data_IF_547026760557
#
_entry.id   IF_547026760557
#
_cell.length_a   1.000
_cell.length_b   1.000
_cell.length_c   1.000
_cell.angle_alpha   90.00
_cell.angle_beta   90.00
_cell.angle_gamma   90.00
#
_symmetry.space_group_name_H-M   'P 1'
#
loop_
_entity.id
_entity.type
_entity.pdbx_description
1 polymer ?
#
# COMPACT_ATOMS: atom_id res chain seq x y z
N UNK A 1 -17.34 21.84 -59.67
CA UNK A 1 -16.81 20.50 -58.92
C UNK A 1 -15.42 21.71 -58.62
N UNK A 2 -15.00 21.80 -57.52
CA UNK A 2 -13.96 22.77 -56.32
C UNK A 2 -13.09 21.72 -56.03
N UNK A 3 -11.50 22.45 -56.03
CA UNK A 3 -10.56 22.20 -55.49
C UNK A 3 -10.42 21.47 -54.17
N UNK A 4 -10.74 20.27 -53.35
CA UNK A 4 -10.31 20.30 -52.03
C UNK A 4 -9.78 18.28 -52.00
N UNK A 5 -9.33 17.25 -53.40
CA UNK A 5 -9.54 16.45 -53.53
C UNK A 5 -8.11 15.96 -53.28
N UNK A 6 -6.94 16.97 -53.32
CA UNK A 6 -5.53 16.36 -53.04
C UNK A 6 -4.89 16.14 -51.70
N UNK A 7 -5.45 16.13 -50.87
CA UNK A 7 -4.57 15.99 -49.55
C UNK A 7 -4.61 14.55 -49.12
N UNK A 8 -3.59 14.13 -49.21
CA UNK A 8 -3.06 13.38 -48.55
C UNK A 8 -3.85 12.55 -47.34
N UNK A 9 -4.69 12.02 -47.08
CA UNK A 9 -4.75 11.45 -45.40
C UNK A 9 -4.04 10.58 -44.88
N UNK A 10 -3.76 10.72 -43.31
CA UNK A 10 -2.94 9.37 -42.87
C UNK A 10 -3.87 8.15 -42.78
N UNK A 11 -3.77 6.86 -43.48
CA UNK A 11 -4.28 5.66 -43.06
C UNK A 11 -4.40 5.54 -42.07
N UNK A 12 -5.37 5.03 -41.86
CA UNK A 12 -5.95 4.40 -40.51
C UNK A 12 -5.86 2.91 -40.43
N UNK A 13 -5.38 2.83 -39.14
CA UNK A 13 -5.70 0.67 -38.75
C UNK A 13 -7.19 0.55 -38.65
N UNK A 14 -7.77 -0.49 -38.97
CA UNK A 14 -8.93 -1.26 -38.56
C UNK A 14 -9.65 -0.23 -37.12
N UNK A 15 -8.80 -0.46 -36.04
CA UNK A 15 -9.16 0.40 -34.95
C UNK A 15 -8.42 1.59 -34.85
N UNK A 16 -8.56 2.37 -35.41
CA UNK A 16 -8.48 3.59 -35.84
C UNK A 16 -7.48 4.43 -35.54
N UNK A 17 -6.06 3.81 -35.31
CA UNK A 17 -4.81 4.34 -34.81
C UNK A 17 -4.30 4.83 -36.59
N UNK A 18 -3.78 5.64 -36.44
CA UNK A 18 -2.69 6.18 -37.39
C UNK A 18 -1.86 5.45 -37.88
N UNK A 19 -1.61 4.69 -39.42
CA UNK A 19 -0.57 3.91 -39.77
C UNK A 19 0.36 4.23 -40.01
N UNK A 20 1.39 4.17 -38.47
CA UNK A 20 2.84 4.70 -38.81
C UNK A 20 4.13 3.67 -39.49
N UNK A 21 4.05 4.26 -40.58
CA UNK A 21 4.82 3.63 -41.11
C UNK A 21 6.76 4.58 -40.90
N UNK A 22 6.47 4.94 -39.96
CA UNK A 22 7.75 5.23 -39.81
C UNK A 22 9.09 4.01 -39.22
N UNK A 23 10.10 3.98 -39.78
CA UNK A 23 11.19 2.89 -39.60
C UNK A 23 12.16 3.76 -38.65
N UNK A 24 12.28 3.24 -37.57
CA UNK A 24 12.76 3.84 -36.84
C UNK A 24 14.71 3.29 -36.53
N UNK A 25 15.67 4.19 -36.25
CA UNK A 25 16.91 3.34 -36.09
C UNK A 25 17.91 2.23 -35.38
N UNK A 26 16.63 1.87 -34.29
CA UNK A 26 16.48 0.68 -33.44
C UNK A 26 15.27 0.44 -33.30
N UNK A 27 15.15 -1.02 -33.61
CA UNK A 27 14.44 -1.55 -33.02
C UNK A 27 13.25 -1.36 -32.09
N UNK A 28 11.93 -0.95 -32.45
CA UNK A 28 10.75 -0.31 -31.17
C UNK A 28 10.57 -1.75 -30.22
N UNK A 29 10.98 -1.72 -29.33
CA UNK A 29 10.93 -3.09 -28.44
C UNK A 29 9.93 -2.55 -27.23
N UNK A 30 8.64 -3.22 -27.62
CA UNK A 30 7.63 -3.55 -27.15
C UNK A 30 7.61 -4.29 -25.81
N UNK A 31 8.39 -3.90 -24.56
CA UNK A 31 8.71 -4.09 -23.60
C UNK A 31 7.45 -4.36 -22.53
N UNK A 32 6.44 -6.13 -22.51
CA UNK A 32 5.67 -5.79 -21.39
C UNK A 32 6.30 -5.67 -19.95
N UNK A 33 6.30 -4.83 -18.86
CA UNK A 33 6.03 -4.73 -17.84
C UNK A 33 6.04 -5.51 -16.78
N UNK A 34 6.72 -6.12 -16.26
CA UNK A 34 6.10 -7.07 -14.84
C UNK A 34 5.32 -6.45 -14.23
N UNK A 35 4.55 -7.10 -13.55
CA UNK A 35 3.03 -6.33 -12.45
C UNK A 35 3.92 -6.31 -10.93
N UNK A 36 4.07 -4.91 -10.85
CA UNK A 36 4.54 -5.04 -9.27
C UNK A 36 3.64 -5.02 -7.91
N UNK A 37 2.38 -5.08 -8.56
CA UNK A 37 1.70 -5.20 -7.19
C UNK A 37 1.65 -6.28 -6.53
N UNK A 38 2.10 -7.43 -6.52
CA UNK A 38 1.91 -8.57 -5.59
C UNK A 38 3.40 -8.16 -4.68
N UNK A 39 4.59 -7.64 -5.07
CA UNK A 39 5.45 -7.31 -3.97
C UNK A 39 5.13 -6.35 -3.29
N UNK A 40 4.46 -5.29 -3.83
CA UNK A 40 3.86 -4.02 -3.19
C UNK A 40 2.90 -4.87 -1.62
N UNK A 41 2.05 -5.84 -1.90
CA UNK A 41 0.97 -6.37 -1.43
C UNK A 41 2.05 -7.11 -0.21
N UNK A 42 3.20 -8.03 -0.78
CA UNK A 42 3.48 -8.76 0.43
C UNK A 42 4.57 -8.22 1.62
N UNK A 43 4.88 -6.93 0.73
CA UNK A 43 5.94 -5.85 1.52
C UNK A 43 4.47 -5.01 2.73
N UNK A 44 3.98 -4.87 2.43
CA UNK A 44 2.18 -4.29 3.28
C UNK A 44 2.26 -5.58 4.47
N UNK A 45 2.23 -6.30 3.85
CA UNK A 45 1.30 -7.68 4.70
C UNK A 45 2.53 -7.84 5.80
N UNK A 46 3.94 -7.89 5.41
CA UNK A 46 5.45 -7.87 6.44
C UNK A 46 5.26 -7.35 6.80
N UNK A 47 4.94 -5.64 6.87
CA UNK A 47 4.84 -4.76 7.38
C UNK A 47 3.87 -4.35 8.30
N UNK A 48 2.73 -4.74 8.20
CA UNK A 48 1.49 -4.25 8.91
C UNK A 48 1.63 -5.93 10.22
N UNK A 49 1.85 -7.48 9.75
CA UNK A 49 2.48 -8.32 10.43
C UNK A 49 3.13 -8.06 11.83
N UNK A 50 4.08 -7.57 11.30
CA UNK A 50 4.92 -7.29 12.90
C UNK A 50 4.75 -5.78 13.61
N UNK A 51 3.70 -4.78 12.58
CA UNK A 51 3.41 -3.77 13.85
C UNK A 51 2.48 -4.55 14.62
N UNK A 52 1.65 -5.38 14.55
CA UNK A 52 0.64 -6.50 15.30
C UNK A 52 1.44 -7.10 16.12
N UNK A 53 1.93 -8.09 15.42
CA UNK A 53 2.57 -8.98 16.72
C UNK A 53 3.79 -7.90 17.48
N UNK A 54 4.31 -6.66 17.74
CA UNK A 54 4.58 -6.24 18.83
C UNK A 54 3.87 -5.27 19.28
N UNK A 55 2.70 -5.19 18.72
CA UNK A 55 1.43 -4.06 19.45
C UNK A 55 0.98 -4.83 20.72
N UNK A 56 0.56 -6.11 19.97
CA UNK A 56 0.13 -7.48 20.79
C UNK A 56 1.22 -7.85 21.88
N UNK A 57 2.35 -7.88 21.73
CA UNK A 57 3.34 -8.30 23.10
C UNK A 57 3.54 -9.78 22.80
N UNK A 58 3.46 -10.07 21.37
CA UNK A 58 2.91 -11.08 20.87
C UNK A 58 4.83 -12.06 21.50
N UNK A 59 4.72 -12.90 22.15
CA UNK A 59 5.38 -14.04 22.83
C UNK A 59 5.98 -13.23 23.99
N UNK A 60 5.83 -11.80 24.73
CA UNK A 60 5.75 -10.98 25.26
C UNK A 60 6.98 -10.01 25.48
N UNK A 61 6.92 -10.13 24.33
CA UNK A 61 8.34 -9.35 23.99
C UNK A 61 7.84 -7.59 23.28
N UNK A 62 8.29 -6.77 24.65
CA UNK A 62 8.21 -5.62 24.81
C UNK A 62 9.09 -4.57 24.03
N UNK A 63 10.04 -4.81 23.04
CA UNK A 63 11.25 -4.15 22.12
C UNK A 63 10.50 -4.38 21.20
N UNK A 64 10.10 -3.79 20.29
CA UNK A 64 10.14 -3.31 18.83
C UNK A 64 11.03 -3.66 17.86
N UNK A 65 11.80 -2.93 18.32
CA UNK A 65 13.05 -2.48 17.80
C UNK A 65 13.27 -3.17 16.02
N UNK A 66 13.20 -4.11 16.15
CA UNK A 66 13.50 -5.72 15.09
C UNK A 66 12.88 -4.83 13.94
N UNK A 67 11.27 -4.29 14.09
CA UNK A 67 10.25 -4.47 12.99
C UNK A 67 10.58 -2.97 12.32
N UNK A 68 11.79 -1.84 13.10
CA UNK A 68 12.00 -0.90 12.20
C UNK A 68 12.80 -0.81 11.10
N UNK A 69 13.28 -1.60 10.65
CA UNK A 69 14.38 -2.29 10.07
C UNK A 69 13.64 -2.74 8.63
N UNK A 70 12.64 -3.65 9.02
CA UNK A 70 11.85 -4.06 7.83
C UNK A 70 10.41 -3.00 7.65
N UNK A 71 10.14 -2.31 8.55
CA UNK A 71 9.11 -1.07 7.85
C UNK A 71 10.21 -0.17 7.39
N UNK A 72 11.15 0.05 7.31
CA UNK A 72 11.72 1.54 6.62
C UNK A 72 12.30 0.58 5.41
N UNK A 73 13.17 -0.83 4.90
CA UNK A 73 13.42 -1.07 3.96
C UNK A 73 12.46 -1.77 3.04
N UNK A 74 11.86 -2.45 3.71
CA UNK A 74 10.49 -3.54 3.00
C UNK A 74 9.53 -2.91 2.79
N UNK A 75 8.65 -2.96 3.75
CA UNK A 75 7.23 -2.09 4.11
C UNK A 75 7.35 -0.48 3.82
N UNK A 76 8.60 0.22 3.51
CA UNK A 76 8.57 1.16 3.31
C UNK A 76 9.16 1.14 1.81
N UNK A 77 10.57 1.48 1.69
CA UNK A 77 11.24 1.76 0.51
C UNK A 77 10.87 1.16 -0.85
N UNK A 78 11.08 -0.51 -0.38
CA UNK A 78 10.55 -1.46 -1.41
C UNK A 78 9.41 -1.00 -2.19
N UNK A 79 8.11 -0.81 -0.84
CA UNK A 79 6.67 -0.71 -1.61
C UNK A 79 6.49 0.63 -2.16
N UNK A 80 7.35 1.90 -2.07
CA UNK A 80 7.49 2.86 -2.42
C UNK A 80 8.00 3.32 -3.56
N UNK A 81 8.86 2.14 -3.90
CA UNK A 81 9.60 1.88 -5.36
C UNK A 81 8.39 1.22 -6.43
N UNK A 82 7.93 0.28 -5.74
CA UNK A 82 6.62 -0.31 -6.47
C UNK A 82 6.03 0.61 -6.78
N UNK A 83 5.17 1.32 -6.32
CA UNK A 83 4.30 2.61 -6.27
C UNK A 83 4.99 3.14 -7.46
N UNK A 84 5.95 3.70 -7.50
CA UNK A 84 6.90 4.47 -8.78
C UNK A 84 6.06 3.14 -9.96
N UNK A 85 6.56 1.97 -9.74
CA UNK A 85 6.54 0.72 -10.85
C UNK A 85 5.08 1.06 -11.30
N UNK A 86 4.16 0.85 -10.58
CA UNK A 86 2.65 0.85 -11.05
C UNK A 86 2.30 2.38 -11.67
N UNK A 87 2.73 3.34 -11.40
CA UNK A 87 2.71 4.63 -11.96
C UNK A 87 3.66 4.51 -13.45
N UNK A 88 4.36 4.16 -13.68
CA UNK A 88 5.26 3.44 -14.78
C UNK A 88 3.91 2.93 -15.86
N UNK A 89 3.41 1.98 -14.91
CA UNK A 89 2.52 0.72 -15.82
C UNK A 89 1.04 0.88 -15.97
N UNK A 90 0.59 2.77 -15.64
CA UNK A 90 -0.49 3.28 -15.83
C UNK A 90 -1.51 2.61 -14.79
N UNK A 91 -0.98 2.15 -13.40
CA UNK A 91 -1.82 1.49 -12.88
C UNK A 91 -1.95 3.10 -11.42
N UNK A 92 -2.82 3.99 -11.75
CA UNK A 92 -3.24 5.10 -10.76
C UNK A 92 -3.29 4.14 -9.40
N UNK A 93 -4.05 3.73 -8.97
CA UNK A 93 -5.10 3.34 -7.87
C UNK A 93 -3.99 2.56 -7.02
N UNK A 94 -2.94 1.61 -7.78
CA UNK A 94 -2.02 1.04 -7.04
C UNK A 94 -0.44 1.94 -6.75
N UNK A 95 -0.47 3.01 -7.44
CA UNK A 95 0.20 4.13 -7.48
C UNK A 95 0.44 4.95 -6.14
N UNK A 96 -0.86 5.22 -5.96
CA UNK A 96 -1.61 6.74 -4.79
C UNK A 96 -1.44 5.41 -3.35
N UNK A 97 -1.99 4.08 -3.26
CA UNK A 97 -1.62 3.19 -2.27
C UNK A 97 -0.48 2.48 -1.99
N UNK A 98 0.45 2.21 -3.21
CA UNK A 98 1.76 1.30 -2.46
C UNK A 98 2.82 3.15 -2.10
N UNK A 99 2.63 3.91 -2.35
CA UNK A 99 3.48 4.98 -2.58
C UNK A 99 2.97 5.27 -0.87
N UNK A 100 1.85 5.62 -0.84
CA UNK A 100 0.87 6.40 0.71
C UNK A 100 1.27 5.19 1.67
N UNK A 101 1.39 4.15 1.78
CA UNK A 101 2.07 2.73 2.38
C UNK A 101 3.41 3.38 2.89
N UNK A 102 3.54 3.12 1.68
CA UNK A 102 5.56 3.23 1.73
C UNK A 102 5.66 4.03 2.58
N UNK A 103 5.39 5.42 2.37
CA UNK A 103 5.44 6.29 3.27
C UNK A 103 5.23 6.09 4.28
N UNK A 104 3.92 5.61 4.64
CA UNK A 104 3.47 5.55 5.91
C UNK A 104 4.45 4.44 7.05
N UNK A 105 5.43 3.68 6.33
CA UNK A 105 5.72 2.60 7.29
C UNK A 105 7.13 3.05 7.37
N UNK A 106 7.58 4.14 6.39
CA UNK A 106 8.88 4.76 6.52
C UNK A 106 8.44 6.03 8.10
N UNK A 107 7.87 6.87 8.05
CA UNK A 107 7.40 8.00 8.79
C UNK A 107 6.98 7.18 10.32
N UNK A 108 6.26 6.00 9.92
CA UNK A 108 6.31 5.30 11.70
C UNK A 108 7.55 5.07 12.06
N UNK A 109 7.98 4.19 11.62
CA UNK A 109 9.41 3.92 11.54
C UNK A 109 10.44 4.82 11.99
N UNK A 110 10.52 5.98 11.78
CA UNK A 110 11.36 7.49 12.13
C UNK A 110 10.55 8.01 13.68
N UNK A 111 9.19 7.25 13.98
CA UNK A 111 9.09 7.94 15.02
C UNK A 111 10.02 7.17 16.42
N UNK A 112 10.01 6.00 15.81
CA UNK A 112 10.78 5.35 16.78
C UNK A 112 12.27 4.84 16.60
N UNK A 113 12.94 5.27 15.81
CA UNK A 113 14.00 5.68 15.50
C UNK A 113 14.89 6.58 16.57
N UNK A 114 16.08 5.81 17.51
CA UNK A 114 16.41 6.77 18.90
C UNK A 114 17.03 8.21 18.23
N UNK A 115 17.26 7.89 16.39
CA UNK A 115 18.42 9.02 16.15
C UNK A 115 17.72 10.06 15.37
N UNK A 116 15.71 9.86 15.45
CA UNK A 116 15.08 10.68 14.80
C UNK A 116 15.17 12.06 15.74
N UNK A 117 14.73 12.08 16.98
CA UNK A 117 14.44 12.54 17.70
C UNK A 117 13.32 13.36 18.52
N UNK A 118 12.24 12.21 17.74
CA UNK A 118 10.99 12.95 17.86
C UNK A 118 10.57 12.26 18.83
N UNK A 119 10.77 10.83 19.52
CA UNK A 119 10.25 10.67 21.33
C UNK A 119 10.98 11.57 21.89
N UNK A 120 12.27 12.17 22.04
CA UNK A 120 12.78 13.12 22.48
C UNK A 120 12.38 14.34 22.88
N UNK A 121 11.72 14.94 21.79
CA UNK A 121 11.10 15.60 21.57
C UNK A 121 9.26 16.07 22.68
N UNK A 122 8.98 15.05 22.76
CA UNK A 122 8.18 14.71 24.30
C UNK A 122 8.83 14.54 25.22
N UNK A 123 9.87 13.65 25.52
CA UNK A 123 10.74 13.18 26.92
C UNK A 123 11.24 14.64 27.53
N UNK A 124 10.64 14.19 28.81
CA UNK A 124 11.42 15.78 30.07
C UNK A 124 12.79 15.25 30.08
N UNK A 125 13.52 16.50 30.84
CA UNK A 125 15.02 15.83 31.58
C UNK A 125 15.02 14.89 32.48
N UNK A 126 14.01 14.56 33.04
CA UNK A 126 13.53 13.18 34.11
C UNK A 126 13.68 11.74 33.10
N UNK A 127 13.59 11.78 32.13
CA UNK A 127 12.80 10.93 31.23
C UNK A 127 11.62 10.18 31.17
N UNK A 128 10.72 11.43 32.33
CA UNK A 128 9.29 10.68 31.77
C UNK A 128 8.47 11.42 30.31
N UNK A 129 7.64 10.78 29.67
CA UNK A 129 7.24 10.72 28.25
C UNK A 129 6.17 11.57 28.44
N UNK A 130 5.72 12.94 27.85
CA UNK A 130 4.40 13.91 28.10
C UNK A 130 3.35 12.68 27.69
N UNK A 131 2.16 13.28 27.85
CA UNK A 131 1.15 12.74 27.95
C UNK A 131 0.37 13.21 26.18
N UNK A 132 0.87 13.53 26.04
CA UNK A 132 0.83 14.43 24.57
C UNK A 132 1.05 13.75 23.12
N UNK A 133 2.48 12.96 23.66
CA UNK A 133 3.20 11.71 22.63
C UNK A 133 1.74 11.04 21.76
N UNK A 134 1.40 10.13 22.99
CA UNK A 134 0.23 9.43 22.83
C UNK A 134 -1.39 10.04 21.87
N UNK A 135 -1.50 10.99 22.41
CA UNK A 135 -2.63 12.22 21.42
C UNK A 135 -1.71 12.45 19.87
N UNK A 136 -0.96 12.35 20.16
CA UNK A 136 -0.22 12.71 18.76
C UNK A 136 -0.09 12.18 17.90
N UNK A 137 0.31 10.53 18.31
CA UNK A 137 0.06 9.55 17.70
C UNK A 137 -1.31 9.17 17.56
N UNK A 138 -2.16 9.48 18.41
CA UNK A 138 -3.35 9.06 17.83
C UNK A 138 -4.08 9.97 16.60
N UNK A 139 -3.20 11.48 16.89
CA UNK A 139 -4.07 11.89 15.57
C UNK A 139 -3.63 12.13 13.84
N UNK A 140 -2.26 11.46 14.20
CA UNK A 140 -1.11 10.72 12.97
C UNK A 140 -2.08 9.56 12.53
N UNK A 141 -2.74 8.87 13.39
CA UNK A 141 -3.43 7.69 12.65
C UNK A 141 -4.73 8.07 12.01
N UNK A 142 -5.55 9.28 12.60
CA UNK A 142 -6.71 9.90 12.07
C UNK A 142 -6.82 10.27 10.89
N UNK A 143 -4.99 10.77 10.90
CA UNK A 143 -5.18 11.79 9.10
C UNK A 143 -4.97 10.28 8.53
N UNK A 144 -4.12 9.29 8.84
CA UNK A 144 -4.02 7.68 7.68
C UNK A 144 -5.40 6.74 7.78
N UNK A 145 -6.09 6.92 8.44
CA UNK A 145 -7.84 6.76 8.78
C UNK A 145 -8.23 7.33 7.76
N UNK A 146 -8.36 8.44 7.67
CA UNK A 146 -9.21 9.43 6.41
C UNK A 146 -8.61 9.04 4.94
N UNK A 147 -7.43 9.02 4.95
CA UNK A 147 -6.69 8.62 3.56
C UNK A 147 -7.13 7.07 3.17
N UNK A 148 -7.76 6.29 3.96
CA UNK A 148 -7.51 4.80 4.03
C UNK A 148 -8.72 4.58 3.10
N UNK A 149 -9.68 5.42 4.13
CA UNK A 149 -11.15 5.56 3.81
C UNK A 149 -12.10 5.83 2.43
N UNK A 150 -10.69 6.83 1.91
CA UNK A 150 -11.00 6.63 0.35
C UNK A 150 -10.06 6.15 -0.33
N UNK A 151 -9.33 5.81 -0.42
CA UNK A 151 -8.52 4.18 -0.88
C UNK A 151 -9.73 3.27 -0.61
N UNK A 152 -9.95 2.72 0.48
CA UNK A 152 -11.43 1.84 0.36
C UNK A 152 -12.79 1.82 -0.70
N UNK A 153 -12.99 3.12 -0.75
CA UNK A 153 -13.69 3.36 -1.75
C UNK A 153 -13.37 3.46 -3.38
N UNK A 154 -12.09 3.85 -3.78
CA UNK A 154 -11.60 3.66 -4.98
C UNK A 154 -11.37 2.38 -5.06
N UNK A 155 -11.24 1.44 -4.09
CA UNK A 155 -11.26 0.09 -4.81
C UNK A 155 -12.17 -0.93 -5.06
N UNK A 156 -13.57 -0.28 -4.84
CA UNK A 156 -14.71 -0.86 -5.05
C UNK A 156 -15.01 -1.69 -6.39
N UNK A 157 -13.96 -1.05 -7.14
CA UNK A 157 -13.44 -1.72 -8.59
C UNK A 157 -12.48 -3.09 -9.01
N UNK A 158 -12.00 -2.99 -7.89
CA UNK A 158 -10.65 -3.88 -7.65
C UNK A 158 -11.04 -5.21 -7.33
N UNK A 159 -10.94 -5.94 -6.85
CA UNK A 159 -11.21 -7.35 -5.84
C UNK A 159 -12.31 -7.21 -4.39
N UNK A 160 -12.45 -8.44 -4.19
CA UNK A 160 -13.50 -8.05 -2.76
C UNK A 160 -12.38 -8.66 -2.01
N UNK A 161 -10.92 -9.12 -2.22
CA UNK A 161 -10.01 -9.81 -1.32
C UNK A 161 -9.86 -7.72 -0.70
N UNK A 162 -9.27 -6.90 -1.55
CA UNK A 162 -8.74 -6.08 -1.32
C UNK A 162 -9.54 -4.71 -1.12
N UNK A 163 -10.75 -5.13 -1.16
CA UNK A 163 -11.77 -3.95 -0.99
C UNK A 163 -11.61 -4.55 0.82
N UNK A 164 -11.80 -5.74 0.93
CA UNK A 164 -11.71 -6.48 2.81
C UNK A 164 -10.36 -6.09 2.94
N UNK A 165 -9.62 -5.95 2.63
CA UNK A 165 -8.39 -5.65 2.98
C UNK A 165 -8.17 -4.00 3.44
N UNK A 166 -8.63 -3.39 2.86
CA UNK A 166 -8.59 -2.00 2.99
C UNK A 166 -9.91 -1.60 4.13
N UNK A 167 -10.94 -1.88 3.95
CA UNK A 167 -11.85 -2.60 5.25
C UNK A 167 -11.24 -2.80 6.41
N UNK A 168 -11.16 -3.93 6.62
CA UNK A 168 -10.21 -4.13 7.66
C UNK A 168 -8.99 -3.27 8.24
N UNK A 169 -7.91 -2.42 7.37
CA UNK A 169 -7.18 -1.50 7.63
C UNK A 169 -8.07 -0.59 8.25
N UNK A 170 -8.62 0.24 8.12
CA UNK A 170 -10.16 1.14 8.49
C UNK A 170 -10.15 0.87 9.80
N UNK A 171 -10.67 -0.42 9.71
CA UNK A 171 -11.03 -0.66 11.58
C UNK A 171 -9.59 -1.27 12.52
N UNK A 172 -8.68 -1.22 11.54
CA UNK A 172 -7.66 -1.20 12.29
C UNK A 172 -7.32 0.02 12.61
N UNK A 173 -7.04 0.80 12.04
CA UNK A 173 -6.67 2.64 12.13
C UNK A 173 -7.71 3.24 12.98
N UNK A 174 -8.88 3.17 13.20
CA UNK A 174 -9.86 3.63 13.87
C UNK A 174 -9.71 3.09 15.37
N UNK A 175 -9.39 1.59 15.51
CA UNK A 175 -9.06 0.86 16.48
C UNK A 175 -7.67 1.83 17.73
N UNK A 176 -7.09 1.42 16.68
CA UNK A 176 -5.69 2.16 17.48
C UNK A 176 -4.92 3.46 17.34
N UNK A 177 -6.38 4.89 16.59
CA UNK A 177 -6.40 6.15 17.28
C UNK A 177 -7.72 5.81 18.46
N UNK A 178 -8.10 5.65 18.43
CA UNK A 178 -9.58 6.04 19.60
C UNK A 178 -8.69 5.02 21.03
N UNK A 179 -7.68 4.26 20.90
CA UNK A 179 -7.21 3.44 21.93
C UNK A 179 -5.89 4.06 22.34
N UNK A 180 -5.41 5.32 21.16
CA UNK A 180 -4.77 6.19 22.11
C UNK A 180 -4.98 7.44 22.70
N UNK A 181 -5.91 7.91 22.10
CA UNK A 181 -6.52 9.10 22.78
C UNK A 181 -7.15 8.44 24.25
N UNK A 182 -7.84 7.33 24.03
CA UNK A 182 -8.19 7.07 25.99
C UNK A 182 -7.09 6.41 26.74
N UNK A 183 -6.05 6.18 25.68
CA UNK A 183 -5.19 5.25 26.94
C UNK A 183 -5.50 3.89 26.78
N UNK A 184 -6.24 3.06 26.28
CA UNK A 184 -7.05 2.10 26.61
C UNK A 184 -6.06 0.79 25.94
N UNK A 185 -5.36 -0.14 26.99
CA UNK A 185 -4.93 -1.11 26.14
C UNK A 185 -5.55 -2.03 25.46
N UNK A 186 -6.88 -2.31 26.11
CA UNK A 186 -7.83 -3.27 25.62
C UNK A 186 -7.88 -3.06 23.62
N UNK A 187 -8.10 -1.99 23.66
CA UNK A 187 -8.59 -1.32 22.58
C UNK A 187 -7.53 -1.10 21.49
N UNK A 188 -6.30 -1.24 22.12
CA UNK A 188 -5.31 -1.21 21.18
C UNK A 188 -5.14 -2.26 21.08
N UNK A 189 -4.87 -3.50 21.67
CA UNK A 189 -4.80 -5.01 21.47
C UNK A 189 -5.96 -5.51 20.49
N UNK A 190 -7.07 -5.23 20.56
CA UNK A 190 -8.25 -5.19 19.55
C UNK A 190 -7.52 -4.53 18.12
N UNK A 191 -7.18 -3.26 18.09
CA UNK A 191 -6.70 -3.02 16.71
C UNK A 191 -5.53 -3.48 15.87
N UNK A 192 -4.98 -4.15 16.98
CA UNK A 192 -3.67 -4.93 16.04
C UNK A 192 -4.19 -6.53 16.44
N UNK A 193 -4.65 -6.88 17.24
CA UNK A 193 -5.42 -8.04 16.48
C UNK A 193 -6.11 -7.91 15.20
N UNK A 194 -7.00 -6.68 14.62
CA UNK A 194 -7.50 -6.79 12.98
C UNK A 194 -6.15 -6.50 11.72
N UNK A 195 -5.21 -5.64 12.60
CA UNK A 195 -3.58 -5.88 12.09
C UNK A 195 -3.33 -6.95 11.31
N UNK A 196 -3.48 -8.11 12.03
CA UNK A 196 -3.11 -9.67 11.89
C UNK A 196 -4.34 -9.75 10.41
N UNK A 197 -5.59 -9.47 10.63
CA UNK A 197 -6.58 -10.04 9.65
C UNK A 197 -6.21 -9.21 8.22
N UNK A 198 -6.04 -7.82 8.29
CA UNK A 198 -5.19 -6.61 6.77
C UNK A 198 -4.07 -7.94 6.73
N UNK A 199 -3.01 -7.94 7.56
CA UNK A 199 -1.86 -8.62 6.71
C UNK A 199 -2.23 -10.13 6.11
N UNK A 200 -3.04 -10.70 6.81
CA UNK A 200 -3.57 -11.87 5.89
C UNK A 200 -4.13 -12.26 4.61
N UNK A 201 -4.94 -10.96 4.40
CA UNK A 201 -5.86 -10.55 3.22
C UNK A 201 -4.50 -9.98 2.23
N UNK A 202 -3.95 -8.62 2.79
CA UNK A 202 -2.78 -8.97 1.89
C UNK A 202 -1.86 -9.83 1.50
N UNK A 203 -1.40 -10.48 2.33
CA UNK A 203 -0.67 -11.83 1.48
C UNK A 203 -1.45 -12.83 0.59
N UNK A 204 -3.08 -12.78 1.43
CA UNK A 204 -3.54 -13.38 -0.31
C UNK A 204 -3.72 -13.02 -1.39
N UNK A 205 -3.79 -11.21 -1.30
CA UNK A 205 -3.55 -10.47 -2.84
C UNK A 205 -2.69 -10.25 -3.17
N UNK A 206 -1.70 -10.49 -2.47
CA UNK A 206 0.32 -10.82 -3.32
C UNK A 206 0.25 -12.17 -3.49
N UNK A 207 0.07 -13.16 -2.93
CA UNK A 207 -0.17 -14.74 -3.56
C UNK A 207 -0.95 -15.06 -5.09
N UNK A 208 -2.18 -14.28 -4.93
CA UNK A 208 -2.75 -14.64 -6.27
C UNK A 208 -2.30 -13.53 -7.38
N UNK A 209 -1.76 -12.51 -7.32
CA UNK A 209 -0.73 -11.51 -8.28
C UNK A 209 0.33 -12.27 -8.32
N UNK A 210 1.36 -13.00 -7.64
CA UNK A 210 2.24 -13.53 -7.57
C UNK A 210 2.08 -15.26 -8.38
N UNK A 211 1.38 -15.90 -8.02
CA UNK A 211 0.78 -17.25 -8.99
C UNK A 211 0.13 -17.00 -10.17
N UNK A 212 -0.22 -15.36 -9.97
CA UNK A 212 -0.85 -16.01 -11.66
C UNK A 212 -0.18 -16.00 -12.82
N UNK A 213 -0.97 -16.19 -14.49
CA UNK A 213 -0.36 -16.51 -15.26
C UNK A 213 0.35 -17.64 -15.37
N UNK A 214 0.22 -19.13 -14.73
CA UNK A 214 0.97 -20.28 -14.96
C UNK A 214 1.90 -20.51 -13.98
N UNK A 215 2.60 -19.50 -13.44
CA UNK A 215 3.98 -19.43 -12.89
C UNK A 215 3.76 -21.09 -11.60
N UNK A 216 2.75 -20.80 -11.25
CA UNK A 216 2.29 -22.28 -9.60
C UNK A 216 1.23 -23.10 -10.29
N UNK A 217 1.32 -24.25 -10.26
CA UNK A 217 0.06 -25.00 -10.40
C UNK A 217 -1.18 -25.12 -10.23
N UNK A 218 -1.35 -23.76 -8.98
CA UNK A 218 -2.47 -23.65 -8.44
C UNK A 218 -2.80 -21.72 -8.82
N UNK A 219 -3.85 -21.53 -8.82
CA UNK A 219 -4.45 -20.25 -8.51
C UNK A 219 -5.26 -19.99 -7.60
N UNK A 220 -4.92 -18.41 -7.14
CA UNK A 220 -5.55 -18.33 -6.02
C UNK A 220 -6.44 -17.18 -6.34
N UNK A 221 -7.78 -17.61 -5.63
CA UNK A 221 -9.24 -17.36 -6.43
C UNK A 221 -8.88 -15.14 -5.90
N UNK A 222 -9.09 -14.26 -6.36
CA UNK A 222 -9.15 -12.93 -5.63
C UNK A 222 -11.02 -12.36 -6.07
N UNK A 223 -11.96 -12.98 -6.70
CA UNK A 223 -12.83 -12.53 -6.83
C UNK A 223 -13.43 -11.01 -7.00
N UNK A 224 -13.36 -11.45 -8.53
CA UNK A 224 -13.35 -9.76 -8.62
C UNK A 224 -14.78 -9.64 -8.49
N UNK A 225 -15.01 -8.23 -8.63
CA UNK A 225 -15.97 -7.38 -8.02
C UNK A 225 -16.51 -6.61 -9.54
N UNK A 226 -16.00 -6.48 -10.73
CA UNK A 226 -16.57 -6.16 -11.97
C UNK A 226 -18.07 -7.06 -11.93
N UNK A 227 -18.56 -6.96 -12.95
CA UNK A 227 -19.79 -7.46 -13.77
C UNK A 227 -19.09 -7.96 -15.05
N UNK A 228 -18.69 -8.94 -15.28
CA UNK A 228 -18.42 -9.40 -16.83
C UNK A 228 -19.34 -9.22 -17.80
N UNK A 229 -18.84 -7.90 -18.45
CA UNK A 229 -19.18 -7.46 -19.47
C UNK A 229 -19.77 -7.95 -21.27
#
# INVERSE_FOLDING_TARGET
>A
MSQDDTKIHPTLTAGGHVEDRSQPSLPVVHRRFANPSPLGLLSFATGIFLISSFGVHARGIQTPNVMIAVLIFFGGICQYIVGIMEFISGNTFGTAVFMSYGAFNISYSMIYLPGSGIIAAYTDSAGNLSPDFQQSIALYLWAWFILTVIYTVAAIRSSWILFLDLVALDVCLILLATGNMIGSPAVLNAGYAFGYLVAILSYWSGCAGLFAGGITPWEVPTFPMDKEA
#
